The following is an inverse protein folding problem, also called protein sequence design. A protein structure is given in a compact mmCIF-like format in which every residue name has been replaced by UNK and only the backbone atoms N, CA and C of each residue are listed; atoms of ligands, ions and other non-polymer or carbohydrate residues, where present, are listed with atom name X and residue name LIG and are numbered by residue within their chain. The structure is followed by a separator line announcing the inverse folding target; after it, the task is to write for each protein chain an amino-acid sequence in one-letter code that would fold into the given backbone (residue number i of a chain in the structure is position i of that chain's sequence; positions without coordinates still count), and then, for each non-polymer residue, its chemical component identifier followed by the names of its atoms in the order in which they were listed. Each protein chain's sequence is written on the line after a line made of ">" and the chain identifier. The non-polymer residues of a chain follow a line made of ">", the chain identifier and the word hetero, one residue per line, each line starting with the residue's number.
data_IF_995617154149
#
_entry.id   IF_995617154149
#
_cell.length_a   1.000
_cell.length_b   1.000
_cell.length_c   1.000
_cell.angle_alpha   90.00
_cell.angle_beta   90.00
_cell.angle_gamma   90.00
#
_symmetry.space_group_name_H-M   'P 1'
#
loop_
_entity.id
_entity.type
_entity.pdbx_description
1 polymer ?
#
# COMPACT_ATOMS: atom_id res chain seq x y z
N UNK A 1 19.70 20.87 14.78
CA UNK A 1 18.68 19.90 15.96
C UNK A 1 17.57 19.76 15.17
N UNK A 2 16.56 20.62 15.00
CA UNK A 2 14.96 20.05 14.63
C UNK A 2 14.87 19.07 13.58
N UNK A 3 15.56 20.11 12.02
CA UNK A 3 15.94 19.29 10.51
C UNK A 3 16.38 18.34 10.27
N UNK A 4 17.46 17.57 11.34
CA UNK A 4 18.35 16.77 11.29
C UNK A 4 17.24 15.57 12.88
N UNK A 5 16.50 15.98 13.75
CA UNK A 5 15.95 15.05 14.33
C UNK A 5 14.58 15.61 14.31
N UNK A 6 13.89 14.59 13.35
CA UNK A 6 11.93 15.19 13.39
C UNK A 6 11.53 14.49 14.50
N UNK A 7 11.77 13.63 15.06
CA UNK A 7 10.90 13.44 16.42
C UNK A 7 11.33 14.03 17.99
N UNK A 8 12.08 14.72 17.47
CA UNK A 8 12.86 15.96 19.24
C UNK A 8 10.98 16.38 19.26
N UNK A 9 11.34 16.45 20.70
CA UNK A 9 10.40 16.67 21.83
C UNK A 9 10.51 18.29 22.12
N UNK A 10 9.02 18.97 22.51
CA UNK A 10 9.90 20.46 22.97
C UNK A 10 10.86 20.53 24.18
N UNK A 11 10.51 19.76 25.29
CA UNK A 11 11.56 19.53 26.51
C UNK A 11 12.98 19.34 25.86
N UNK A 12 13.30 18.30 24.86
CA UNK A 12 14.77 17.60 24.60
C UNK A 12 15.21 19.04 23.62
N UNK A 13 13.97 19.79 22.97
CA UNK A 13 14.75 21.29 22.32
C UNK A 13 15.33 22.01 23.21
N UNK A 14 14.60 22.03 24.57
CA UNK A 14 14.72 23.01 25.83
C UNK A 14 16.18 22.71 26.45
N UNK A 15 16.40 21.52 26.88
CA UNK A 15 17.42 21.07 27.22
C UNK A 15 18.87 20.87 26.38
N UNK A 16 18.60 20.87 25.23
CA UNK A 16 19.82 20.91 24.62
C UNK A 16 20.32 22.74 24.03
N UNK A 17 19.16 23.31 24.08
CA UNK A 17 19.46 24.73 23.87
C UNK A 17 20.12 25.61 25.79
N UNK A 18 19.88 24.77 26.65
CA UNK A 18 20.55 25.46 27.76
C UNK A 18 21.30 24.72 28.27
N UNK A 19 22.13 23.56 27.14
CA UNK A 19 23.42 22.98 27.60
C UNK A 19 24.18 23.44 26.57
N UNK A 20 23.97 23.96 25.28
CA UNK A 20 25.00 24.70 24.69
C UNK A 20 24.80 26.35 25.04
N UNK A 21 26.14 26.34 25.96
CA UNK A 21 27.06 27.32 26.12
C UNK A 21 27.89 28.19 24.75
N UNK A 22 28.01 27.76 23.91
CA UNK A 22 28.61 28.13 22.42
C UNK A 22 27.55 29.16 22.10
N UNK A 23 26.06 28.72 21.24
CA UNK A 23 25.69 29.50 20.33
C UNK A 23 24.49 30.24 21.45
N UNK A 24 23.83 29.71 22.49
CA UNK A 24 22.99 30.28 23.57
C UNK A 24 23.62 30.59 24.72
N UNK A 25 24.55 31.48 24.91
CA UNK A 25 25.05 32.18 25.69
C UNK A 25 24.09 32.49 26.97
N UNK A 26 24.18 32.31 27.84
CA UNK A 26 23.35 32.51 28.87
C UNK A 26 22.06 32.72 29.09
N UNK A 27 21.97 31.71 28.29
CA UNK A 27 20.16 31.39 28.51
C UNK A 27 20.15 30.11 29.38
N UNK A 28 19.57 30.31 31.15
CA UNK A 28 19.81 28.85 31.73
C UNK A 28 18.25 28.72 32.09
N UNK A 29 17.40 29.25 31.42
CA UNK A 29 16.00 29.39 30.96
C UNK A 29 15.10 29.01 30.50
N UNK A 30 14.25 28.51 29.78
CA UNK A 30 13.29 28.71 28.83
C UNK A 30 12.30 27.96 28.70
N UNK A 31 10.90 28.73 28.54
CA UNK A 31 9.40 28.54 28.45
C UNK A 31 9.18 27.15 27.23
N UNK A 32 9.13 26.30 27.73
CA UNK A 32 8.23 25.41 26.19
C UNK A 32 7.23 26.15 25.23
N UNK A 33 6.85 27.10 25.79
CA UNK A 33 5.83 27.98 25.31
C UNK A 33 6.31 28.87 24.07
N UNK A 34 7.62 29.23 24.73
CA UNK A 34 8.57 29.99 23.86
C UNK A 34 8.88 29.07 22.83
N UNK A 35 9.58 28.16 23.52
CA UNK A 35 10.37 27.30 21.90
C UNK A 35 8.85 26.80 20.61
N UNK A 36 8.01 26.49 21.39
CA UNK A 36 6.95 26.59 20.19
C UNK A 36 6.67 27.65 19.63
N UNK A 37 6.56 29.10 19.94
CA UNK A 37 6.69 30.39 19.56
C UNK A 37 7.69 30.31 18.14
N UNK A 38 9.12 29.92 18.86
CA UNK A 38 10.45 29.82 17.87
C UNK A 38 9.95 29.24 16.65
N UNK A 39 9.74 27.88 17.00
CA UNK A 39 9.09 27.04 15.61
C UNK A 39 8.46 27.49 14.92
N UNK A 40 7.15 28.04 15.45
CA UNK A 40 5.88 28.48 14.34
C UNK A 40 6.69 29.85 13.75
N UNK A 41 7.43 30.79 14.54
CA UNK A 41 8.08 31.89 13.67
C UNK A 41 9.10 31.08 12.58
N UNK A 42 9.70 30.46 12.36
CA UNK A 42 10.75 29.55 11.71
C UNK A 42 9.86 28.56 10.85
N UNK A 43 8.49 28.93 10.67
CA UNK A 43 7.43 27.98 9.46
C UNK A 43 8.21 26.19 9.88
N UNK A 44 8.35 25.98 11.43
CA UNK A 44 8.14 24.77 11.73
C UNK A 44 7.19 24.24 12.23
N UNK A 45 5.87 23.25 11.73
CA UNK A 45 5.01 23.18 12.01
C UNK A 45 4.74 21.47 12.57
N UNK A 46 4.14 20.94 13.53
CA UNK A 46 4.17 19.45 13.96
C UNK A 46 3.12 19.14 12.63
N UNK A 47 4.15 17.91 12.12
CA UNK A 47 3.29 17.04 11.23
C UNK A 47 3.23 15.65 12.17
N UNK A 48 2.48 15.09 11.08
CA UNK A 48 2.53 13.63 11.50
C UNK A 48 3.86 12.80 11.30
N UNK A 49 4.61 12.14 12.34
CA UNK A 49 5.76 11.30 12.04
C UNK A 49 5.54 10.10 10.79
N UNK A 50 6.14 10.21 9.35
CA UNK A 50 6.53 8.94 8.41
C UNK A 50 7.49 8.13 8.86
N UNK A 51 6.49 6.84 9.49
CA UNK A 51 7.69 5.55 10.03
C UNK A 51 8.57 5.33 8.41
N UNK A 52 9.75 5.25 8.63
CA UNK A 52 10.17 4.42 7.17
C UNK A 52 11.04 2.96 8.09
N UNK A 53 10.59 2.14 7.71
CA UNK A 53 11.16 0.77 8.20
C UNK A 53 12.64 0.92 7.67
N UNK A 54 13.76 0.62 8.71
CA UNK A 54 15.48 0.97 8.50
C UNK A 54 15.24 -0.45 7.10
N UNK A 55 15.26 -1.54 6.93
CA UNK A 55 14.80 -2.50 5.74
C UNK A 55 15.11 -2.11 4.98
N UNK A 56 13.95 -0.91 4.44
CA UNK A 56 13.40 -0.32 2.96
C UNK A 56 14.91 0.51 2.32
N UNK A 57 15.67 0.60 3.40
CA UNK A 57 16.85 1.58 2.59
C UNK A 57 18.25 0.47 2.61
N UNK A 58 18.14 -1.10 2.56
CA UNK A 58 19.06 -2.00 2.55
C UNK A 58 19.01 -2.28 0.85
N UNK A 59 20.77 -2.35 1.23
CA UNK A 59 21.11 -2.85 -0.26
C UNK A 59 20.25 -3.90 -1.25
N UNK A 60 19.84 -4.82 -0.43
CA UNK A 60 18.95 -5.87 -0.74
C UNK A 60 17.73 -5.29 -1.58
N UNK A 61 16.94 -4.56 -0.45
CA UNK A 61 15.80 -4.16 -0.67
C UNK A 61 16.22 -3.05 -2.31
N UNK A 62 17.13 -2.18 -2.08
CA UNK A 62 17.44 -1.54 -3.29
C UNK A 62 17.65 -2.28 -4.89
N UNK A 63 18.73 -3.29 -4.71
CA UNK A 63 19.09 -4.22 -5.43
C UNK A 63 17.56 -4.34 -6.18
N UNK A 64 16.99 -5.09 -5.19
CA UNK A 64 15.13 -5.90 -5.70
C UNK A 64 14.69 -4.88 -6.47
N UNK A 65 14.26 -3.77 -6.25
CA UNK A 65 13.92 -2.46 -6.83
C UNK A 65 14.60 -2.55 -7.95
N UNK A 66 15.81 -2.23 -8.06
CA UNK A 66 16.61 -1.72 -9.72
C UNK A 66 15.82 -3.43 -10.37
N UNK A 67 16.31 -4.18 -9.97
CA UNK A 67 15.91 -5.78 -11.15
C UNK A 67 14.41 -5.54 -11.44
N UNK A 68 13.79 -5.17 -10.56
CA UNK A 68 12.19 -5.17 -10.80
C UNK A 68 11.69 -4.07 -11.84
N UNK A 69 12.25 -2.67 -11.79
CA UNK A 69 12.70 -1.65 -12.46
C UNK A 69 12.98 -2.11 -14.29
N UNK A 70 14.41 -2.77 -14.37
CA UNK A 70 14.92 -3.15 -15.50
C UNK A 70 13.70 -4.17 -15.83
N UNK A 71 13.34 -5.42 -15.26
CA UNK A 71 11.97 -5.91 -15.93
C UNK A 71 11.37 -4.80 -16.26
N UNK A 72 10.45 -4.51 -15.35
CA UNK A 72 9.49 -3.47 -16.25
C UNK A 72 9.89 -2.66 -17.74
N UNK A 73 11.13 -2.40 -17.73
CA UNK A 73 11.27 -1.84 -18.80
C UNK A 73 11.77 -2.92 -20.48
N UNK A 74 12.33 -3.74 -19.92
CA UNK A 74 12.10 -5.01 -20.97
C UNK A 74 11.19 -5.24 -21.43
N UNK A 75 10.00 -5.57 -20.62
CA UNK A 75 8.84 -6.04 -20.95
C UNK A 75 8.13 -4.40 -21.85
N UNK A 76 8.51 -3.53 -21.34
CA UNK A 76 7.95 -2.75 -22.31
C UNK A 76 8.53 -2.46 -24.10
N UNK A 77 9.47 -2.88 -24.03
CA UNK A 77 10.47 -2.74 -24.80
C UNK A 77 10.46 -4.35 -25.99
N UNK A 78 10.23 -5.21 -25.06
CA UNK A 78 9.96 -6.56 -25.63
C UNK A 78 8.82 -6.66 -26.71
N UNK A 79 7.89 -5.85 -26.68
CA UNK A 79 6.83 -5.33 -27.41
C UNK A 79 5.58 -4.67 -27.35
N UNK A 80 4.44 -3.90 -28.26
CA UNK A 80 4.02 -3.16 -27.45
C UNK A 80 2.12 -4.14 -27.47
N UNK A 81 2.58 -5.41 -26.76
CA UNK A 81 1.25 -6.36 -26.93
C UNK A 81 1.70 -6.80 -25.31
N UNK A 82 2.41 -6.40 -24.56
CA UNK A 82 2.19 -6.30 -22.95
C UNK A 82 1.12 -5.78 -21.75
N UNK A 83 0.40 -5.93 -21.63
CA UNK A 83 -0.95 -5.28 -21.09
C UNK A 83 -0.61 -5.65 -19.53
N UNK A 84 -0.31 -4.28 -18.62
CA UNK A 84 -0.28 -4.72 -17.09
C UNK A 84 -1.38 -4.80 -16.49
N UNK A 85 -1.66 -5.60 -15.74
CA UNK A 85 -2.89 -5.91 -14.47
C UNK A 85 -2.73 -5.74 -13.05
N UNK A 86 -2.72 -4.78 -12.54
CA UNK A 86 -2.52 -4.97 -11.14
C UNK A 86 -3.62 -5.67 -10.23
N UNK A 87 -3.33 -6.39 -9.56
CA UNK A 87 -4.33 -7.16 -8.95
C UNK A 87 -3.99 -6.74 -7.27
N UNK A 88 -4.84 -6.39 -6.77
CA UNK A 88 -4.68 -6.14 -4.73
C UNK A 88 -5.61 -7.33 -4.00
N UNK A 89 -5.39 -6.76 -2.72
CA UNK A 89 -6.50 -7.72 -1.76
C UNK A 89 -6.79 -6.65 -1.00
N UNK A 90 -7.98 -6.49 -0.81
CA UNK A 90 -8.35 -5.44 0.42
C UNK A 90 -9.50 -6.17 1.20
N UNK A 91 -9.25 -5.83 2.48
CA UNK A 91 -10.06 -6.26 4.22
C UNK A 91 -10.84 -4.81 4.19
N UNK A 92 -12.09 -5.48 4.06
CA UNK A 92 -13.01 -3.88 4.47
C UNK A 92 -13.71 -4.81 5.69
N UNK A 93 -14.20 -4.17 6.71
CA UNK A 93 -14.42 -3.98 8.13
C UNK A 93 -16.38 -3.88 7.87
N UNK A 94 -16.86 -4.69 8.13
CA UNK A 94 -18.19 -4.16 7.55
C UNK A 94 -18.98 -3.26 9.27
N UNK A 95 -18.20 -2.99 9.93
CA UNK A 95 -18.34 -2.53 11.85
C UNK A 95 -17.85 -0.64 11.45
N UNK A 96 -18.40 -0.30 10.85
CA UNK A 96 -18.18 1.36 10.42
C UNK A 96 -18.86 1.95 11.96
N UNK A 97 -17.88 2.24 12.84
CA UNK A 97 -18.05 2.65 14.06
C UNK A 97 -17.60 4.17 14.02
N UNK A 98 -18.55 5.05 14.40
CA UNK A 98 -18.26 6.34 14.87
C UNK A 98 -16.76 6.30 15.92
N UNK A 99 -15.44 6.93 15.36
CA UNK A 99 -14.81 7.12 16.60
C UNK A 99 -14.74 8.28 17.42
N UNK A 100 -15.87 8.76 17.55
CA UNK A 100 -16.22 10.54 17.44
C UNK A 100 -17.78 10.28 18.20
N UNK A 101 -17.96 11.00 19.68
CA UNK A 101 -19.41 10.99 20.17
C UNK A 101 -19.37 12.64 20.30
N UNK A 102 -20.12 12.91 21.23
CA UNK A 102 -20.27 14.28 22.14
C UNK A 102 -21.16 13.85 23.29
N UNK A 103 -20.49 14.44 24.47
CA UNK A 103 -21.13 14.51 25.82
C UNK A 103 -20.97 15.48 26.49
N UNK A 104 -21.13 16.04 27.70
CA UNK A 104 -20.78 16.72 28.84
C UNK A 104 -19.53 17.00 29.33
N UNK A 105 -18.69 17.77 29.16
CA UNK A 105 -17.10 17.97 29.85
C UNK A 105 -17.12 17.03 30.87
N UNK A 106 -16.09 15.89 31.43
CA UNK A 106 -16.31 15.67 32.69
C UNK A 106 -16.76 14.26 32.38
N UNK A 107 -17.41 14.05 31.56
CA UNK A 107 -18.51 12.84 31.19
C UNK A 107 -17.72 11.67 30.23
N UNK A 108 -18.39 10.60 29.48
CA UNK A 108 -17.33 9.83 28.72
C UNK A 108 -18.71 9.43 27.67
N UNK A 109 -18.65 10.14 26.74
CA UNK A 109 -19.32 9.52 25.50
C UNK A 109 -19.55 8.20 25.28
N UNK A 110 -20.59 7.31 25.77
CA UNK A 110 -20.25 5.93 25.40
C UNK A 110 -21.50 5.68 24.43
N UNK A 111 -21.74 4.33 23.41
CA UNK A 111 -22.51 3.81 22.74
C UNK A 111 -22.46 2.21 23.31
N UNK A 112 -23.81 1.43 23.03
CA UNK A 112 -23.38 0.28 23.50
C UNK A 112 -23.17 -0.56 21.78
N UNK A 113 -22.25 -1.27 21.89
CA UNK A 113 -22.55 -1.96 20.58
C UNK A 113 -22.37 -3.45 21.46
N UNK A 114 -22.75 -4.54 19.73
CA UNK A 114 -23.24 -5.54 19.71
C UNK A 114 -21.54 -6.70 20.22
N UNK A 115 -21.43 -7.58 20.85
CA UNK A 115 -20.77 -8.05 21.02
C UNK A 115 -19.72 -9.14 19.97
N UNK A 116 -19.99 -9.32 18.89
CA UNK A 116 -20.14 -9.88 17.85
C UNK A 116 -19.34 -9.00 16.74
N UNK A 117 -18.00 -9.54 15.95
CA UNK A 117 -17.87 -9.03 15.32
C UNK A 117 -18.46 -9.68 14.06
N UNK A 118 -19.05 -8.83 13.15
CA UNK A 118 -19.68 -8.95 12.01
C UNK A 118 -18.16 -9.50 11.09
N UNK A 119 -18.76 -10.62 10.27
CA UNK A 119 -17.48 -10.82 8.88
C UNK A 119 -17.00 -9.85 8.27
N UNK A 120 -15.42 -9.37 8.38
CA UNK A 120 -14.90 -9.44 7.20
C UNK A 120 -15.20 -9.52 5.81
N UNK A 121 -14.98 -8.71 4.99
CA UNK A 121 -14.69 -8.65 3.88
C UNK A 121 -13.71 -8.51 2.93
N UNK A 122 -13.56 -9.33 2.26
CA UNK A 122 -12.05 -9.32 1.38
C UNK A 122 -12.36 -9.23 0.13
N UNK A 123 -11.74 -8.62 -0.74
CA UNK A 123 -12.04 -8.52 -1.85
C UNK A 123 -11.10 -8.31 -2.85
N UNK A 124 -10.87 -8.81 -3.67
CA UNK A 124 -9.76 -8.98 -4.76
C UNK A 124 -10.46 -8.39 -5.67
N UNK A 125 -9.11 -7.18 -6.10
CA UNK A 125 -9.70 -6.39 -7.59
C UNK A 125 -8.38 -6.26 -8.69
N UNK A 126 -8.75 -6.40 -9.36
CA UNK A 126 -7.55 -6.55 -10.99
C UNK A 126 -8.28 -5.12 -11.57
N UNK A 127 -6.72 -4.28 -11.67
CA UNK A 127 -7.11 -2.80 -12.91
C UNK A 127 -5.97 -2.91 -13.98
N UNK A 128 -6.41 -2.79 -14.68
CA UNK A 128 -5.50 -2.26 -15.57
C UNK A 128 -5.49 -0.69 -16.08
N UNK A 129 -4.51 -0.06 -17.01
CA UNK A 129 -4.55 1.01 -17.19
C UNK A 129 -6.21 1.58 -17.47
N UNK A 130 -7.07 0.80 -18.20
CA UNK A 130 -8.21 1.02 -18.65
C UNK A 130 -9.10 1.09 -17.88
N UNK A 131 -9.00 0.92 -16.41
CA UNK A 131 -9.70 0.59 -15.24
C UNK A 131 -10.12 -0.68 -14.60
N UNK A 132 -10.88 -1.26 -13.86
CA UNK A 132 -11.61 -2.21 -12.94
C UNK A 132 -11.61 -2.91 -13.97
N UNK A 133 -11.19 -4.35 -14.22
CA UNK A 133 -11.15 -5.18 -14.71
C UNK A 133 -12.17 -6.38 -13.94
N UNK A 134 -11.60 -6.95 -12.95
CA UNK A 134 -12.44 -7.99 -11.96
C UNK A 134 -12.09 -7.53 -10.46
N UNK A 135 -13.51 -7.88 -9.75
CA UNK A 135 -13.78 -7.80 -8.52
C UNK A 135 -14.40 -8.76 -7.82
N UNK A 136 -13.73 -9.38 -6.70
CA UNK A 136 -14.78 -10.64 -6.51
C UNK A 136 -15.12 -10.24 -4.81
N UNK A 137 -16.14 -9.60 -4.25
CA UNK A 137 -15.73 -9.93 -3.10
C UNK A 137 -16.18 -11.14 -2.30
N UNK A 138 -15.53 -11.50 -1.21
CA UNK A 138 -15.85 -12.95 -0.39
C UNK A 138 -15.54 -12.34 1.15
N UNK A 139 -16.54 -13.03 1.74
CA UNK A 139 -16.61 -12.91 3.22
C UNK A 139 -15.66 -14.02 3.94
N UNK A 140 -14.83 -13.37 4.83
CA UNK A 140 -13.85 -14.06 5.32
C UNK A 140 -11.94 -13.72 4.77
N UNK A 141 -10.76 -14.68 5.11
CA UNK A 141 -9.66 -14.25 5.15
C UNK A 141 -9.33 -14.76 3.17
N UNK A 142 -8.56 -14.37 2.43
CA UNK A 142 -8.23 -14.88 1.36
C UNK A 142 -6.97 -16.29 1.13
N UNK A 143 -7.24 -16.95 0.69
CA UNK A 143 -6.66 -17.49 -0.04
C UNK A 143 -6.61 -18.08 -1.07
N UNK A 144 -5.40 -19.58 -1.32
CA UNK A 144 -4.89 -19.89 -2.72
C UNK A 144 -6.55 -20.44 -3.68
N UNK A 145 -7.58 -21.03 -3.25
CA UNK A 145 -8.56 -21.32 -3.71
C UNK A 145 -9.31 -20.85 -4.27
N UNK A 146 -9.36 -19.32 -3.23
CA UNK A 146 -10.47 -18.09 -3.74
C UNK A 146 -9.42 -17.34 -4.58
N UNK A 147 -8.22 -16.99 -4.98
CA UNK A 147 -7.17 -16.78 -5.83
C UNK A 147 -7.42 -17.63 -7.23
N UNK A 148 -7.29 -18.62 -7.17
CA UNK A 148 -7.00 -19.32 -8.63
C UNK A 148 -8.43 -19.33 -9.31
N UNK A 149 -9.94 -19.24 -8.18
CA UNK A 149 -11.51 -18.89 -8.59
C UNK A 149 -11.56 -17.23 -9.07
N UNK A 150 -10.34 -16.48 -8.86
CA UNK A 150 -10.53 -15.13 -9.18
C UNK A 150 -9.53 -15.10 -10.62
N UNK A 151 -8.61 -16.14 -10.81
CA UNK A 151 -7.94 -15.97 -12.01
C UNK A 151 -8.18 -16.50 -12.76
N UNK A 152 -9.34 -17.49 -12.53
CA UNK A 152 -10.19 -18.21 -13.86
C UNK A 152 -11.17 -17.11 -14.23
N UNK A 153 -11.95 -16.71 -13.57
CA UNK A 153 -12.92 -15.15 -13.46
C UNK A 153 -11.94 -14.01 -14.30
N UNK A 154 -10.69 -13.92 -14.23
CA UNK A 154 -10.17 -12.71 -15.28
C UNK A 154 -9.99 -13.30 -16.22
N UNK A 155 -9.20 -14.55 -16.40
CA UNK A 155 -8.95 -14.97 -17.66
C UNK A 155 -10.23 -15.19 -18.63
N UNK A 156 -11.17 -15.71 -18.45
CA UNK A 156 -12.19 -15.72 -19.19
C UNK A 156 -12.56 -14.36 -19.66
N UNK A 157 -12.61 -13.50 -18.61
CA UNK A 157 -12.57 -11.85 -19.35
C UNK A 157 -11.36 -11.12 -19.81
N UNK A 158 -10.63 -11.73 -19.78
CA UNK A 158 -9.29 -11.35 -20.75
C UNK A 158 -8.96 -12.24 -22.17
N UNK A 159 -9.39 -13.19 -22.16
CA UNK A 159 -9.01 -14.31 -23.26
C UNK A 159 -10.71 -14.86 -23.85
N UNK A 160 -11.32 -14.43 -24.80
CA UNK A 160 -12.13 -15.03 -25.11
C UNK A 160 -11.90 -15.98 -25.76
N UNK A 161 -13.16 -17.30 -25.78
CA UNK A 161 -13.21 -18.64 -25.63
C UNK A 161 -12.57 -19.10 -26.77
N UNK A 162 -12.76 -18.21 -28.09
CA UNK A 162 -11.97 -18.63 -29.55
C UNK A 162 -10.73 -18.58 -29.52
N UNK A 163 -9.99 -17.63 -28.64
CA UNK A 163 -8.42 -17.50 -28.39
C UNK A 163 -8.01 -18.20 -27.63
N UNK A 164 -8.42 -19.08 -26.64
CA UNK A 164 -7.82 -19.69 -25.33
C UNK A 164 -7.17 -20.71 -26.39
N UNK A 165 -5.98 -20.97 -25.53
CA UNK A 165 -5.08 -21.66 -26.08
C UNK A 165 -4.16 -21.55 -27.17
N UNK A 166 -4.78 -20.57 -28.00
CA UNK A 166 -3.64 -20.08 -29.37
C UNK A 166 -2.74 -19.23 -28.47
N UNK A 167 -1.03 -18.90 -29.42
CA UNK A 167 -0.42 -18.57 -29.01
C UNK A 167 0.47 -17.73 -30.38
N UNK A 168 0.27 -16.17 -30.64
CA UNK A 168 0.68 -16.13 -32.01
C UNK A 168 1.10 -14.64 -31.72
N UNK A 169 2.28 -14.55 -32.72
CA UNK A 169 3.09 -13.15 -32.76
C UNK A 169 1.95 -12.19 -32.86
N UNK A 170 1.53 -10.61 -32.39
CA UNK A 170 1.07 -9.61 -32.00
C UNK A 170 -0.48 -9.84 -31.22
N UNK A 171 -0.67 -11.05 -30.23
CA UNK A 171 -1.75 -11.29 -29.42
C UNK A 171 -1.21 -10.55 -28.18
N UNK A 172 -2.46 -10.35 -27.34
CA UNK A 172 -1.69 -9.14 -26.42
C UNK A 172 -1.37 -10.45 -24.99
N UNK A 173 -0.78 -10.22 -24.55
CA UNK A 173 0.30 -11.03 -23.25
C UNK A 173 0.14 -9.83 -22.00
N UNK A 174 -0.52 -10.77 -20.69
CA UNK A 174 -0.48 -10.25 -19.76
C UNK A 174 -0.14 -10.39 -18.75
N UNK A 175 0.59 -8.85 -18.02
CA UNK A 175 1.34 -9.70 -17.08
C UNK A 175 0.90 -8.77 -15.81
N UNK A 176 0.48 -9.99 -14.86
CA UNK A 176 -0.48 -9.76 -13.83
C UNK A 176 0.78 -9.64 -12.70
N UNK A 177 0.46 -8.25 -12.04
CA UNK A 177 1.42 -7.97 -11.53
C UNK A 177 0.55 -7.47 -9.61
N UNK A 178 1.38 -8.13 -9.07
CA UNK A 178 0.77 -7.78 -7.01
C UNK A 178 1.66 -8.21 -6.24
N UNK A 179 1.70 -7.94 -4.93
CA UNK A 179 2.54 -8.13 -3.83
C UNK A 179 3.30 -9.80 -3.73
N UNK A 180 4.50 -9.47 -2.97
CA UNK A 180 4.60 -10.76 -2.52
C UNK A 180 4.29 -11.90 -1.12
N UNK A 181 2.82 -11.90 -1.77
CA UNK A 181 2.03 -12.35 -0.37
C UNK A 181 2.48 -14.04 -0.68
N UNK A 182 2.85 -14.71 0.24
CA UNK A 182 2.83 -16.29 0.38
C UNK A 182 1.96 -17.16 -0.57
N UNK A 183 1.12 -16.90 -0.09
CA UNK A 183 -0.12 -18.15 -1.64
C UNK A 183 0.17 -17.74 -2.69
N UNK A 184 0.53 -16.48 -2.55
CA UNK A 184 0.82 -16.16 -4.32
C UNK A 184 1.92 -17.27 -5.01
N UNK A 185 3.16 -17.59 -4.45
CA UNK A 185 4.00 -18.27 -4.28
C UNK A 185 3.49 -20.12 -4.48
N UNK A 186 2.39 -20.48 -4.17
CA UNK A 186 1.84 -21.29 -4.10
C UNK A 186 1.80 -22.40 -5.21
N UNK A 187 2.29 -23.93 -4.95
CA UNK A 187 2.07 -24.71 -6.33
C UNK A 187 0.78 -24.33 -7.31
N UNK A 188 -0.55 -24.42 -6.55
CA UNK A 188 -1.54 -24.28 -7.90
C UNK A 188 -1.42 -23.16 -8.26
N UNK A 189 -1.00 -21.90 -7.69
CA UNK A 189 -0.64 -20.74 -8.26
C UNK A 189 0.21 -20.94 -9.64
N UNK A 190 1.60 -21.33 -9.61
CA UNK A 190 2.29 -21.76 -10.71
C UNK A 190 2.15 -22.21 -11.66
N UNK A 191 1.33 -23.44 -11.34
CA UNK A 191 0.85 -24.69 -12.38
C UNK A 191 -0.48 -23.49 -12.79
N UNK A 192 -0.91 -22.64 -12.14
CA UNK A 192 -2.19 -22.31 -12.87
C UNK A 192 -1.61 -21.38 -14.20
N UNK A 193 -0.81 -20.72 -14.05
CA UNK A 193 0.13 -19.92 -14.75
C UNK A 193 1.23 -21.01 -15.75
N UNK A 194 1.44 -21.88 -15.54
CA UNK A 194 2.04 -23.01 -16.32
C UNK A 194 0.89 -23.26 -17.61
N UNK A 195 -0.38 -23.25 -17.30
CA UNK A 195 -1.01 -24.01 -18.11
C UNK A 195 -2.11 -22.60 -18.97
N UNK A 196 -1.35 -21.69 -18.46
CA UNK A 196 -2.05 -19.97 -19.25
C UNK A 196 -0.89 -19.73 -19.96
N UNK A 197 -0.39 -19.89 -21.10
CA UNK A 197 1.03 -18.60 -21.78
C UNK A 197 0.89 -17.59 -21.99
N UNK A 198 -0.36 -17.42 -22.08
CA UNK A 198 -0.60 -15.55 -22.44
C UNK A 198 -0.87 -14.76 -21.38
N UNK A 199 -0.74 -15.46 -20.21
CA UNK A 199 -0.73 -14.84 -18.46
C UNK A 199 0.97 -14.66 -18.12
N UNK A 200 1.44 -14.18 -17.54
CA UNK A 200 2.65 -14.00 -16.78
C UNK A 200 2.47 -13.41 -15.34
N UNK A 201 3.17 -13.93 -14.10
CA UNK A 201 3.08 -12.86 -12.90
C UNK A 201 4.27 -12.44 -12.74
N UNK A 202 4.28 -11.32 -12.49
CA UNK A 202 5.32 -10.47 -12.22
C UNK A 202 5.20 -9.68 -10.27
N UNK A 203 6.11 -10.09 -9.33
CA UNK A 203 6.22 -9.69 -8.13
C UNK A 203 6.80 -8.27 -8.28
N UNK A 204 5.75 -7.78 -6.95
CA UNK A 204 6.58 -6.58 -6.79
C UNK A 204 7.38 -6.56 -5.51
N UNK A 205 8.46 -5.92 -5.67
CA UNK A 205 9.58 -5.76 -4.32
C UNK A 205 9.01 -5.12 -3.06
N UNK A 206 9.81 -5.67 -1.86
CA UNK A 206 9.12 -5.21 -0.76
C UNK A 206 9.52 -3.49 -0.89
N UNK A 207 8.69 -3.13 0.05
CA UNK A 207 8.41 -1.82 -0.29
C UNK A 207 8.52 -0.71 -1.43
N UNK A 208 8.10 -1.12 -2.41
CA UNK A 208 7.71 -0.72 -3.84
C UNK A 208 7.88 0.98 -3.85
N UNK A 209 8.92 1.78 -4.66
CA UNK A 209 8.64 3.60 -4.58
C UNK A 209 7.64 3.78 -5.15
N UNK A 210 7.05 3.27 -6.16
CA UNK A 210 5.90 3.30 -7.11
C UNK A 210 4.73 3.30 -6.38
N UNK A 211 3.67 4.38 -6.50
CA UNK A 211 2.55 4.41 -6.20
C UNK A 211 1.35 3.46 -7.04
N UNK A 212 1.56 2.54 -7.70
CA UNK A 212 0.42 1.94 -8.76
C UNK A 212 -0.32 0.97 -7.41
N UNK A 213 -0.10 0.50 -6.64
CA UNK A 213 -0.42 -0.60 -5.68
C UNK A 213 -2.02 0.55 -4.89
N UNK A 214 -1.72 1.84 -4.55
CA UNK A 214 -2.32 2.72 -4.02
C UNK A 214 -3.44 3.14 -5.25
N UNK A 215 -3.04 3.32 -6.20
CA UNK A 215 -4.85 3.61 -6.83
C UNK A 215 -5.78 2.63 -6.89
N UNK A 216 -5.22 1.45 -6.85
CA UNK A 216 -6.45 0.14 -7.06
C UNK A 216 -7.61 0.59 -5.84
N UNK A 217 -7.01 0.38 -4.61
CA UNK A 217 -7.69 1.23 -3.37
C UNK A 217 -8.60 2.21 -3.34
N UNK A 218 -7.56 3.40 -4.23
CA UNK A 218 -8.07 4.79 -4.39
C UNK A 218 -8.97 4.81 -5.50
N UNK A 219 -8.87 4.16 -6.63
CA UNK A 219 -9.92 4.39 -8.01
C UNK A 219 -11.45 3.29 -7.26
N UNK A 220 -11.69 1.93 -6.24
CA UNK A 220 -12.06 1.80 -5.47
C UNK A 220 -13.06 2.52 -4.33
N UNK A 221 -12.45 3.37 -3.69
CA UNK A 221 -12.96 4.27 -3.00
C UNK A 221 -13.71 5.85 -3.31
N UNK A 222 -13.07 6.14 -4.93
CA UNK A 222 -13.81 6.63 -5.29
C UNK A 222 -15.09 6.46 -6.40
N UNK A 223 -15.59 5.53 -6.82
CA UNK A 223 -16.14 5.04 -7.21
C UNK A 223 -17.24 4.79 -6.53
N UNK A 224 -17.20 5.16 -5.61
CA UNK A 224 -18.11 4.85 -4.53
C UNK A 224 -18.65 3.32 -3.99
N UNK A 225 -18.45 2.87 -3.99
CA UNK A 225 -18.58 1.34 -3.73
C UNK A 225 -18.33 1.10 -1.78
#
# INVERSE_FOLDING_TARGET
>A
MVVANNDIRLREIREAVIADQGTFRNINNVSLSTIARVLRRNHMAMKQLYRVPFQRNSDVVKEARCQYVERIMELEVEGAHHVFIYVDEAGFNLIKVKRRGRNLIGYRATITVPGQRDANITMCAANSNNGVLCHIPTIGPYNTERLITFLNSLHERLIPPDERGLLSPGMPLFVIIWDNLAFHHSRLVNEWFGVHPRMMMLFLPTFPTFESHRGVLQCLEVEGL
#
